data_IF_883383745377
#
_entry.id   IF_883383745377
#
_cell.length_a   1.000
_cell.length_b   1.000
_cell.length_c   1.000
_cell.angle_alpha   90.00
_cell.angle_beta   90.00
_cell.angle_gamma   90.00
#
_symmetry.space_group_name_H-M   'P 1'
#
loop_
_entity.id
_entity.type
_entity.pdbx_description
1 polymer ?
#
# COMPACT_ATOMS: atom_id res chain seq x y z
N UNK A 1 19.60 -21.36 9.71
CA UNK A 1 19.11 -20.23 10.58
C UNK A 1 18.89 -19.23 9.45
N UNK A 2 19.89 -18.93 8.33
CA UNK A 2 20.06 -17.47 7.90
C UNK A 2 19.54 -17.89 6.54
N UNK A 3 18.75 -18.40 6.05
CA UNK A 3 18.22 -19.03 4.96
C UNK A 3 17.00 -18.16 4.14
N UNK A 4 16.96 -17.91 3.32
CA UNK A 4 16.05 -16.65 3.23
C UNK A 4 14.25 -17.93 3.32
N UNK A 5 13.32 -17.08 3.50
CA UNK A 5 11.93 -17.66 3.54
C UNK A 5 11.56 -18.14 2.03
N UNK A 6 11.52 -17.62 1.32
CA UNK A 6 11.43 -17.55 -0.35
C UNK A 6 12.20 -19.30 -0.53
N UNK A 7 12.96 -19.59 -0.20
CA UNK A 7 13.77 -20.62 -0.04
C UNK A 7 13.54 -21.74 0.36
N UNK A 8 13.27 -21.54 2.02
CA UNK A 8 12.37 -22.23 2.63
C UNK A 8 11.13 -23.12 1.89
N UNK A 9 10.19 -21.75 1.99
CA UNK A 9 9.12 -22.53 1.21
C UNK A 9 9.42 -23.22 -0.09
N UNK A 10 10.30 -22.74 -1.15
CA UNK A 10 10.09 -23.71 -2.13
C UNK A 10 10.78 -24.89 -1.65
N UNK A 11 11.64 -25.55 -0.95
CA UNK A 11 12.02 -26.42 -0.45
C UNK A 11 10.76 -27.15 0.22
N UNK A 12 10.10 -26.70 1.18
CA UNK A 12 8.78 -27.37 1.39
C UNK A 12 7.67 -27.88 0.42
N UNK A 13 7.58 -26.51 -0.60
CA UNK A 13 6.56 -26.97 -1.58
C UNK A 13 7.32 -28.40 -2.20
N UNK A 14 8.55 -28.43 -2.57
CA UNK A 14 9.06 -29.73 -3.14
C UNK A 14 8.76 -30.84 -2.51
N UNK A 15 9.12 -30.91 -1.00
CA UNK A 15 8.71 -31.71 -0.32
C UNK A 15 7.45 -32.76 -0.16
N UNK A 16 6.72 -31.37 -0.37
CA UNK A 16 5.50 -32.07 -0.11
C UNK A 16 4.72 -32.70 -1.53
N UNK A 17 5.53 -32.38 -2.44
CA UNK A 17 5.23 -32.91 -4.04
C UNK A 17 5.52 -34.63 -4.09
N UNK A 18 6.64 -34.77 -3.60
CA UNK A 18 7.48 -35.64 -3.15
C UNK A 18 6.90 -36.67 -2.40
N UNK A 19 5.98 -36.17 -1.32
CA UNK A 19 5.24 -36.77 0.05
C UNK A 19 4.23 -37.73 -0.67
N UNK A 20 3.95 -39.41 -0.09
CA UNK A 20 3.40 -40.12 -0.26
C UNK A 20 1.74 -39.97 -0.66
N UNK A 21 0.82 -40.00 -1.51
CA UNK A 21 -0.75 -39.38 -1.26
C UNK A 21 -1.26 -40.19 -0.06
N UNK A 22 -0.54 -41.39 0.85
CA UNK A 22 -0.80 -41.96 1.85
C UNK A 22 -0.63 -40.76 3.34
N UNK A 23 0.22 -40.15 3.00
CA UNK A 23 0.88 -39.23 4.23
C UNK A 23 0.30 -37.81 4.08
N UNK A 24 0.02 -37.78 2.74
CA UNK A 24 -0.68 -36.14 2.21
C UNK A 24 -2.55 -36.36 2.90
N UNK A 25 -2.60 -38.16 2.86
CA UNK A 25 -4.29 -37.96 3.52
C UNK A 25 -4.48 -37.80 4.83
N UNK A 26 -3.39 -37.72 5.30
CA UNK A 26 -3.21 -37.32 6.86
C UNK A 26 -4.07 -36.05 7.29
N UNK A 27 -3.11 -35.21 6.19
CA UNK A 27 -3.24 -33.45 6.63
C UNK A 27 -4.64 -33.28 5.76
N UNK A 28 -5.27 -34.30 4.61
CA UNK A 28 -6.36 -33.73 3.89
C UNK A 28 -7.39 -33.99 4.87
N UNK A 29 -7.70 -35.24 5.40
CA UNK A 29 -8.59 -35.74 6.52
C UNK A 29 -8.58 -34.68 8.22
N UNK A 30 -7.62 -34.39 8.44
CA UNK A 30 -7.18 -33.75 9.47
C UNK A 30 -8.26 -31.96 9.12
N UNK A 31 -8.01 -31.66 7.68
CA UNK A 31 -8.22 -30.59 6.93
C UNK A 31 -9.95 -30.63 7.43
N UNK A 32 -9.91 -31.56 6.44
CA UNK A 32 -11.67 -31.96 6.41
C UNK A 32 -12.53 -32.20 7.76
N UNK A 33 -11.80 -32.20 8.77
CA UNK A 33 -12.45 -32.15 10.14
C UNK A 33 -12.60 -30.90 10.35
N UNK A 34 -11.18 -30.20 10.41
CA UNK A 34 -11.44 -28.52 10.95
C UNK A 34 -12.37 -27.73 9.92
N UNK A 35 -12.31 -28.17 8.74
CA UNK A 35 -13.82 -27.89 7.80
C UNK A 35 -15.11 -27.37 8.38
N UNK A 36 -15.14 -28.86 8.95
CA UNK A 36 -16.93 -28.91 9.50
C UNK A 36 -16.94 -28.20 11.06
N UNK A 37 -15.52 -27.79 11.92
CA UNK A 37 -15.57 -27.22 13.01
C UNK A 37 -15.63 -25.50 12.88
N UNK A 38 -14.89 -25.23 11.57
CA UNK A 38 -14.93 -23.95 10.85
C UNK A 38 -16.37 -23.58 10.54
N UNK A 39 -17.17 -24.12 9.60
CA UNK A 39 -18.31 -24.29 9.23
C UNK A 39 -19.27 -23.69 10.04
N UNK A 40 -19.71 -24.75 11.32
CA UNK A 40 -20.31 -24.63 12.08
C UNK A 40 -20.09 -23.26 13.21
N UNK A 41 -18.55 -23.14 13.28
CA UNK A 41 -18.76 -21.80 14.24
C UNK A 41 -19.80 -20.39 13.23
N UNK A 42 -18.95 -20.42 12.00
CA UNK A 42 -19.18 -19.09 10.89
C UNK A 42 -20.72 -19.43 11.31
N UNK A 43 -21.73 -20.21 11.22
CA UNK A 43 -23.01 -20.41 11.10
C UNK A 43 -23.08 -19.87 12.47
N UNK A 44 -22.80 -20.09 13.70
CA UNK A 44 -23.55 -19.88 14.61
C UNK A 44 -23.02 -18.29 14.91
N UNK A 45 -21.77 -17.92 14.43
CA UNK A 45 -21.38 -16.16 14.53
C UNK A 45 -22.25 -15.65 13.62
N UNK A 46 -22.83 -16.22 12.61
CA UNK A 46 -23.74 -15.49 11.43
C UNK A 46 -24.80 -15.80 12.23
N UNK A 47 -25.65 -16.83 12.88
CA UNK A 47 -27.02 -16.47 13.10
C UNK A 47 -27.57 -15.42 14.36
N UNK A 48 -25.75 -15.06 15.17
CA UNK A 48 -25.82 -14.01 16.43
C UNK A 48 -25.51 -12.72 15.88
N UNK A 49 -25.27 -12.52 14.48
CA UNK A 49 -25.21 -11.18 14.22
C UNK A 49 -26.06 -9.99 14.17
N UNK A 50 -26.55 -9.26 14.37
CA UNK A 50 -27.43 -7.99 14.01
C UNK A 50 -27.37 -7.53 12.80
N UNK A 51 -28.03 -6.98 12.24
CA UNK A 51 -28.51 -6.71 10.84
C UNK A 51 -27.42 -5.39 10.93
N UNK A 52 -27.24 -4.60 11.57
CA UNK A 52 -26.32 -3.82 12.10
C UNK A 52 -24.36 -4.00 11.47
N UNK A 53 -24.42 -5.28 12.66
CA UNK A 53 -23.22 -5.35 12.59
C UNK A 53 -22.84 -6.30 10.84
N UNK A 54 -23.95 -6.88 10.36
CA UNK A 54 -23.51 -7.25 9.06
C UNK A 54 -23.24 -6.42 8.36
N UNK A 55 -24.09 -5.27 8.02
CA UNK A 55 -23.64 -4.27 7.36
C UNK A 55 -22.25 -3.74 7.49
N UNK A 56 -21.98 -3.46 8.66
CA UNK A 56 -20.32 -3.49 9.04
C UNK A 56 -19.58 -3.93 8.63
N UNK A 57 -19.46 -5.16 8.69
CA UNK A 57 -18.54 -6.28 8.23
C UNK A 57 -18.91 -5.82 7.35
N UNK A 58 -19.63 -6.77 6.22
CA UNK A 58 -19.71 -6.16 4.58
C UNK A 58 -18.90 -5.06 4.30
N UNK A 59 -19.08 -3.87 5.19
CA UNK A 59 -18.63 -2.26 4.40
C UNK A 59 -17.18 -2.98 4.18
N UNK A 60 -16.75 -3.43 5.68
CA UNK A 60 -15.17 -3.57 6.36
C UNK A 60 -14.79 -4.50 5.15
N UNK A 61 -15.36 -5.39 4.82
CA UNK A 61 -14.82 -6.64 3.63
C UNK A 61 -14.46 -5.73 2.46
N UNK A 62 -15.48 -5.20 1.85
CA UNK A 62 -15.46 -4.14 1.11
C UNK A 62 -13.88 -3.67 0.87
N UNK A 63 -14.10 -2.36 1.72
CA UNK A 63 -13.25 -1.56 2.03
C UNK A 63 -11.74 -2.27 1.98
N UNK A 64 -11.50 -3.27 2.64
CA UNK A 64 -10.37 -4.39 2.58
C UNK A 64 -9.77 -4.77 1.27
N UNK A 65 -10.83 -5.01 0.77
CA UNK A 65 -10.98 -5.63 -1.04
C UNK A 65 -10.65 -4.13 -1.86
N UNK A 66 -11.17 -3.20 -1.85
CA UNK A 66 -10.98 -1.93 -2.37
C UNK A 66 -9.57 -1.49 -2.07
N UNK A 67 -8.84 -1.54 -0.79
CA UNK A 67 -7.68 -0.76 -0.07
C UNK A 67 -6.60 -1.91 -0.95
N UNK A 68 -6.83 -3.76 -1.29
CA UNK A 68 -6.14 -4.33 -2.18
C UNK A 68 -5.88 -4.08 -3.30
N UNK A 69 -7.32 -4.03 -3.70
CA UNK A 69 -7.24 -3.96 -5.31
C UNK A 69 -6.29 -2.21 -5.93
N UNK A 70 -6.83 -1.09 -5.38
CA UNK A 70 -5.86 0.07 -5.29
C UNK A 70 -4.35 -0.17 -5.03
N UNK A 71 -4.13 -0.79 -3.87
CA UNK A 71 -2.49 -1.41 -3.45
C UNK A 71 -1.91 -2.02 -5.02
N UNK A 72 -2.35 -3.23 -5.33
CA UNK A 72 -1.76 -3.92 -6.40
C UNK A 72 -2.19 -2.83 -7.37
N UNK A 73 -2.93 -1.84 -8.09
CA UNK A 73 -2.94 -1.05 -9.52
C UNK A 73 -1.56 -0.37 -8.92
N UNK A 74 -1.32 0.41 -8.11
CA UNK A 74 -0.36 1.44 -8.06
C UNK A 74 0.95 0.55 -8.00
N UNK A 75 0.96 -0.55 -7.52
CA UNK A 75 2.69 -1.20 -7.41
C UNK A 75 2.55 -1.93 -9.26
N UNK A 76 1.45 -2.04 -9.76
CA UNK A 76 1.39 -2.37 -11.27
C UNK A 76 1.84 -0.92 -12.07
N UNK A 77 1.42 0.21 -11.63
CA UNK A 77 1.75 0.85 -12.69
C UNK A 77 3.10 1.77 -12.14
N UNK A 78 3.64 1.76 -10.53
CA UNK A 78 4.81 1.97 -10.20
C UNK A 78 5.66 0.52 -11.29
N UNK A 79 5.69 -0.22 -11.42
CA UNK A 79 6.46 -1.22 -11.87
C UNK A 79 6.75 -1.15 -13.70
N UNK A 80 5.54 -0.78 -14.10
CA UNK A 80 5.48 0.12 -15.50
C UNK A 80 6.23 1.46 -15.64
N UNK A 81 7.02 1.71 -14.96
CA UNK A 81 7.28 3.43 -14.47
C UNK A 81 6.79 4.12 -14.58
N UNK A 82 5.19 4.21 -14.86
CA UNK A 82 4.03 5.64 -15.03
C UNK A 82 4.56 6.68 -13.97
N UNK A 83 4.86 8.20 -14.72
CA UNK A 83 5.57 9.04 -14.25
C UNK A 83 4.60 9.18 -12.84
N UNK A 84 5.66 10.00 -12.03
CA UNK A 84 5.25 10.44 -11.06
C UNK A 84 4.23 11.87 -10.95
N UNK A 85 3.26 11.86 -10.60
CA UNK A 85 2.07 13.41 -10.29
C UNK A 85 3.26 14.84 -10.60
N UNK A 86 2.60 15.65 -10.93
CA UNK A 86 3.56 17.30 -10.68
C UNK A 86 3.52 17.49 -9.11
N UNK A 87 4.19 17.92 -8.83
CA UNK A 87 4.86 18.96 -7.23
C UNK A 87 3.92 20.16 -7.36
N UNK A 88 3.44 20.19 -6.07
CA UNK A 88 2.66 21.49 -6.30
C UNK A 88 3.92 22.28 -5.86
N UNK A 89 3.83 23.47 -5.65
CA UNK A 89 5.07 24.59 -4.69
C UNK A 89 5.27 24.10 -3.77
N UNK A 90 4.23 23.95 -2.82
CA UNK A 90 4.21 23.65 -1.01
C UNK A 90 4.85 21.90 -1.03
N UNK A 91 4.73 21.28 -2.31
CA UNK A 91 5.61 19.84 -2.12
C UNK A 91 7.03 19.92 -2.65
N UNK A 92 7.62 21.09 -3.12
CA UNK A 92 8.68 20.98 -3.53
C UNK A 92 9.33 21.83 -2.66
N UNK A 93 8.53 23.13 -1.60
CA UNK A 93 9.20 23.68 -0.50
C UNK A 93 9.35 22.49 0.97
N UNK A 94 8.67 21.65 0.94
CA UNK A 94 8.74 20.43 1.91
C UNK A 94 9.87 19.50 1.24
N UNK A 95 9.97 19.48 0.55
CA UNK A 95 11.13 18.50 -0.33
C UNK A 95 12.63 19.43 0.47
N UNK A 96 12.55 20.72 0.30
CA UNK A 96 14.16 21.16 0.50
C UNK A 96 14.01 21.88 2.10
N UNK A 97 13.03 22.52 2.66
CA UNK A 97 13.09 22.22 4.16
C UNK A 97 13.32 21.37 4.83
N UNK A 98 12.85 19.94 4.47
CA UNK A 98 12.89 18.89 5.08
C UNK A 98 14.04 18.59 5.29
N UNK A 99 14.83 18.55 4.03
CA UNK A 99 16.62 18.04 4.09
C UNK A 99 17.37 19.14 4.81
N UNK A 100 16.87 20.44 4.69
CA UNK A 100 17.90 21.32 5.83
C UNK A 100 17.34 20.90 7.20
N UNK A 101 16.24 20.38 7.76
CA UNK A 101 15.62 20.70 9.21
C UNK A 101 16.73 19.67 9.92
N UNK A 102 17.30 19.87 10.92
CA UNK A 102 17.82 19.52 11.97
C UNK A 102 17.00 18.27 12.58
N UNK A 103 17.94 17.40 12.94
CA UNK A 103 17.40 15.97 13.84
C UNK A 103 16.03 16.06 14.29
N UNK A 104 14.90 15.42 14.64
CA UNK A 104 13.98 15.13 15.25
C UNK A 104 12.84 14.59 14.67
N UNK A 105 11.59 14.41 15.41
CA UNK A 105 10.59 13.65 14.80
C UNK A 105 9.62 14.40 13.28
N UNK A 106 9.50 13.41 12.37
CA UNK A 106 9.16 14.23 11.77
C UNK A 106 8.04 15.09 11.54
N UNK A 107 7.17 14.42 12.46
CA UNK A 107 6.03 15.53 12.42
C UNK A 107 6.21 16.59 13.13
N UNK A 108 7.05 17.03 14.12
CA UNK A 108 7.30 18.00 14.61
C UNK A 108 8.03 19.01 13.10
N UNK A 109 9.17 18.74 12.58
CA UNK A 109 9.53 19.27 11.48
C UNK A 109 8.57 19.94 10.44
N UNK A 110 7.73 18.58 10.28
CA UNK A 110 6.20 19.55 9.11
C UNK A 110 5.97 19.90 10.02
N UNK A 111 5.59 20.26 11.22
CA UNK A 111 4.76 21.72 11.77
C UNK A 111 5.62 22.69 11.57
N UNK A 112 6.77 22.93 11.79
CA UNK A 112 7.57 23.84 11.82
C UNK A 112 7.48 24.63 10.11
N UNK A 113 7.72 23.61 9.01
CA UNK A 113 7.80 23.70 7.72
C UNK A 113 6.49 24.81 7.69
N UNK A 114 5.34 23.53 7.75
CA UNK A 114 3.84 24.40 7.60
C UNK A 114 3.90 25.96 7.99
N UNK A 115 4.32 25.90 9.27
CA UNK A 115 4.33 27.43 9.86
C UNK A 115 5.03 28.49 9.09
N UNK A 116 6.53 27.98 8.88
CA UNK A 116 7.24 28.62 7.90
C UNK A 116 6.62 28.73 6.23
N UNK A 117 6.25 27.83 5.33
CA UNK A 117 5.33 28.01 4.34
C UNK A 117 4.63 29.42 4.42
N UNK A 118 3.50 29.50 5.86
CA UNK A 118 2.57 30.38 5.79
C UNK A 118 3.40 31.66 5.86
N UNK A 119 3.80 31.80 6.37
CA UNK A 119 4.80 33.54 6.83
C UNK A 119 5.80 33.51 5.66
N UNK A 120 5.38 32.88 4.77
CA UNK A 120 7.00 33.14 3.42
C UNK A 120 6.06 34.00 2.56
N UNK A 121 6.79 35.41 2.22
CA UNK A 121 6.52 36.20 1.51
C UNK A 121 5.63 36.54 0.22
N UNK A 122 4.66 37.10 -0.50
CA UNK A 122 4.70 36.19 -2.62
C UNK A 122 5.67 36.16 -2.79
N UNK A 123 6.57 37.08 -2.75
CA UNK A 123 7.69 36.88 -3.72
C UNK A 123 8.91 35.80 -3.63
N UNK A 124 9.42 35.63 -2.09
CA UNK A 124 9.57 33.93 -1.50
C UNK A 124 8.65 32.80 -2.50
N UNK A 125 7.27 33.01 -2.21
CA UNK A 125 6.66 32.19 -2.93
C UNK A 125 7.03 31.78 -4.40
N UNK A 126 6.62 32.67 -4.88
CA UNK A 126 6.99 32.73 -6.12
C UNK A 126 8.22 31.71 -7.18
N UNK A 127 9.23 31.97 -6.64
CA UNK A 127 10.20 30.63 -6.94
C UNK A 127 9.81 29.24 -7.20
N UNK A 128 8.88 28.94 -5.71
CA UNK A 128 8.40 27.79 -5.71
C UNK A 128 7.01 27.73 -6.84
N UNK A 129 6.64 28.33 -6.88
CA UNK A 129 5.36 28.23 -7.97
C UNK A 129 5.98 28.39 -9.25
N UNK A 130 6.96 29.12 -9.59
CA UNK A 130 7.65 29.05 -10.92
C UNK A 130 7.99 27.32 -11.34
N UNK A 131 8.86 27.18 -10.11
CA UNK A 131 9.29 25.59 -9.95
C UNK A 131 7.93 24.24 -9.98
N UNK A 132 6.99 24.68 -9.79
CA UNK A 132 5.31 23.65 -9.95
C UNK A 132 5.46 23.71 -11.12
N UNK A 133 5.06 24.95 -12.03
CA UNK A 133 4.93 25.26 -13.64
C UNK A 133 5.69 24.32 -14.14
N UNK A 134 7.11 24.06 -14.25
CA UNK A 134 7.67 24.00 -14.31
C UNK A 134 8.02 22.09 -13.99
N UNK A 135 7.67 21.37 -13.04
CA UNK A 135 7.26 20.43 -12.78
C UNK A 135 6.45 20.06 -13.40
N UNK A 136 4.59 20.76 -14.01
CA UNK A 136 3.92 20.59 -14.49
C UNK A 136 4.50 20.11 -16.30
N UNK A 137 5.00 20.79 -16.32
CA UNK A 137 5.70 20.75 -18.26
C UNK A 137 6.03 19.37 -17.84
N UNK A 138 7.38 18.84 -17.20
CA UNK A 138 7.66 18.00 -16.97
C UNK A 138 6.91 16.51 -17.22
N UNK A 139 5.92 16.82 -16.01
CA UNK A 139 5.00 15.31 -15.85
C UNK A 139 4.05 15.74 -17.33
N UNK A 140 3.57 16.48 -17.80
CA UNK A 140 2.99 16.04 -19.03
C UNK A 140 3.91 15.54 -20.31
N UNK A 141 5.34 15.95 -20.37
CA UNK A 141 6.22 15.97 -21.80
C UNK A 141 6.47 13.92 -21.05
N UNK A 142 6.67 13.64 -19.61
CA UNK A 142 6.88 12.56 -19.42
C UNK A 142 5.75 11.40 -19.24
N UNK A 143 3.96 11.72 -19.16
CA UNK A 143 3.01 11.26 -19.46
C UNK A 143 2.46 10.69 -20.98
N UNK A 144 3.14 11.83 -21.70
CA UNK A 144 2.99 11.59 -23.31
C UNK A 144 3.97 10.65 -23.30
N UNK A 145 5.17 10.61 -23.40
CA UNK A 145 5.99 9.90 -24.09
C UNK A 145 5.65 8.44 -23.13
N UNK A 146 5.08 8.25 -21.70
CA UNK A 146 4.53 6.92 -20.98
C UNK A 146 3.54 6.98 -21.66
N UNK A 147 2.49 6.76 -22.38
CA UNK A 147 1.21 6.78 -23.40
C UNK A 147 1.41 6.34 -24.20
N UNK A 148 2.20 6.88 -25.17
CA UNK A 148 3.18 6.71 -26.75
C UNK A 148 3.69 5.22 -26.51
N UNK A 149 4.45 4.55 -25.62
CA UNK A 149 5.12 3.30 -25.42
C UNK A 149 4.17 2.27 -25.22
#
# INVERSE_FOLDING_TARGET
PDAKTTELIKKIAELWRELPDSEKKIYEDAYRADWQVYKEEVNRIQEQLTPSQMVSLEKEIMQKRLKKKALIKKRELTMLGKPKRPRSAYNIFIAERFQEAKDGPSQVKLKTINENWKNLSSSQKQVYIQLAEDDKVRYYNEMKSWEEQ
#
